data_IF_856001937078
#
_entry.id   IF_856001937078
#
_cell.length_a   1.000
_cell.length_b   1.000
_cell.length_c   1.000
_cell.angle_alpha   90.00
_cell.angle_beta   90.00
_cell.angle_gamma   90.00
#
_symmetry.space_group_name_H-M   'P 1'
#
loop_
_entity.id
_entity.type
_entity.pdbx_description
1 polymer ?
#
# COMPACT_ATOMS: atom_id res chain seq x y z
N UNK A 1 48.32 24.27 -13.05
CA UNK A 1 48.01 23.67 -12.13
C UNK A 1 46.09 23.41 -12.09
N UNK A 2 45.24 24.35 -11.98
CA UNK A 2 43.70 24.66 -11.55
C UNK A 2 42.82 23.27 -12.32
N UNK A 3 43.27 23.11 -13.65
CA UNK A 3 42.17 22.61 -14.52
C UNK A 3 42.15 21.15 -13.99
N UNK A 4 43.42 20.13 -13.63
CA UNK A 4 43.82 18.61 -13.10
C UNK A 4 43.10 18.75 -12.11
N UNK A 5 42.54 19.53 -10.88
CA UNK A 5 42.26 19.50 -9.61
C UNK A 5 40.90 19.68 -9.77
N UNK A 6 40.53 20.32 -10.60
CA UNK A 6 39.01 20.36 -10.89
C UNK A 6 38.06 19.23 -11.29
N UNK A 7 38.76 18.48 -12.47
CA UNK A 7 38.54 17.39 -13.32
C UNK A 7 38.95 16.20 -12.53
N UNK A 8 39.69 15.82 -11.53
CA UNK A 8 39.81 14.96 -10.18
C UNK A 8 38.75 14.96 -9.60
N UNK A 9 38.14 16.72 -9.09
CA UNK A 9 37.06 16.42 -8.08
C UNK A 9 36.00 16.15 -8.99
N UNK A 10 35.66 16.40 -10.02
CA UNK A 10 34.26 15.91 -11.06
C UNK A 10 34.36 14.50 -11.24
N UNK A 11 35.47 13.63 -11.55
CA UNK A 11 35.18 12.59 -11.43
C UNK A 11 34.79 11.68 -10.32
N UNK A 12 35.68 12.62 -9.13
CA UNK A 12 35.13 12.00 -7.77
C UNK A 12 34.12 12.24 -7.08
N UNK A 13 33.29 13.12 -7.05
CA UNK A 13 32.12 13.74 -7.36
C UNK A 13 31.44 12.83 -7.84
N UNK A 14 31.28 12.27 -9.47
CA UNK A 14 30.68 11.26 -10.02
C UNK A 14 30.82 9.89 -9.82
N UNK A 15 31.90 9.29 -9.63
CA UNK A 15 32.08 8.09 -8.39
C UNK A 15 31.44 7.98 -7.44
N UNK A 16 31.24 9.15 -6.87
CA UNK A 16 30.81 9.23 -5.06
C UNK A 16 28.98 9.50 -5.80
N UNK A 17 28.69 9.64 -6.66
CA UNK A 17 27.06 9.74 -6.40
C UNK A 17 26.55 8.52 -7.38
N UNK A 18 27.65 7.46 -8.45
CA UNK A 18 26.86 6.41 -8.55
C UNK A 18 27.11 5.47 -8.07
N UNK A 19 28.36 5.71 -7.13
CA UNK A 19 27.80 4.65 -5.94
C UNK A 19 26.94 4.40 -5.04
N UNK A 20 26.54 5.88 -4.24
CA UNK A 20 25.41 5.93 -3.90
C UNK A 20 24.59 5.53 -4.19
N UNK A 21 24.24 6.05 -5.69
CA UNK A 21 22.94 5.58 -6.37
C UNK A 21 22.56 3.68 -6.06
N UNK A 22 23.29 3.19 -6.60
CA UNK A 22 23.79 1.79 -6.61
C UNK A 22 23.49 1.28 -5.05
N UNK A 23 23.83 1.91 -4.27
CA UNK A 23 23.62 1.20 -2.88
C UNK A 23 22.30 1.42 -2.29
N UNK A 24 22.10 2.72 -2.39
CA UNK A 24 20.46 3.30 -2.36
C UNK A 24 19.46 1.86 -2.76
N UNK A 25 19.40 2.00 -4.19
CA UNK A 25 18.83 0.92 -4.85
C UNK A 25 18.97 -0.71 -4.44
N UNK A 26 20.18 -1.12 -4.17
CA UNK A 26 20.29 -2.47 -3.21
C UNK A 26 19.96 -2.17 -2.19
N UNK A 27 20.03 -1.30 -1.35
CA UNK A 27 19.10 -1.42 0.17
C UNK A 27 17.68 -1.45 -0.19
N UNK A 28 16.99 -0.83 -0.79
CA UNK A 28 15.76 -0.35 -1.50
C UNK A 28 15.12 -2.15 -1.80
N UNK A 29 16.01 -2.70 -2.95
CA UNK A 29 15.56 -4.10 -3.01
C UNK A 29 15.84 -5.38 -2.16
N UNK A 30 16.86 -5.37 -1.31
CA UNK A 30 16.67 -5.57 0.46
C UNK A 30 15.38 -5.69 0.93
N UNK A 31 15.25 -4.46 1.25
CA UNK A 31 13.58 -4.12 2.16
C UNK A 31 12.82 -4.75 1.25
N UNK A 32 12.83 -5.07 0.14
CA UNK A 32 11.47 -5.49 -0.62
C UNK A 32 11.41 -7.04 -0.25
N UNK A 33 12.79 -7.33 -0.96
CA UNK A 33 12.94 -8.89 -0.53
C UNK A 33 12.48 -9.62 1.14
N UNK A 34 13.17 -8.73 1.88
CA UNK A 34 12.18 -8.93 3.47
C UNK A 34 11.10 -8.72 3.61
N UNK A 35 10.48 -8.07 2.75
CA UNK A 35 8.72 -8.02 2.73
C UNK A 35 8.46 -8.76 2.77
N UNK A 36 8.48 -9.29 1.00
CA UNK A 36 8.05 -10.53 0.30
C UNK A 36 8.13 -12.08 0.99
N UNK A 37 9.58 -11.89 1.62
CA UNK A 37 9.95 -13.34 2.65
C UNK A 37 8.97 -13.38 3.85
N UNK A 38 8.69 -11.79 4.07
CA UNK A 38 8.14 -11.76 5.74
C UNK A 38 6.13 -12.12 5.37
N UNK A 39 5.58 -11.29 4.28
CA UNK A 39 4.69 -11.80 3.47
C UNK A 39 4.24 -13.24 3.29
N UNK A 40 5.37 -14.25 2.65
CA UNK A 40 5.05 -15.07 2.51
C UNK A 40 4.90 -15.97 3.86
N UNK A 41 5.99 -16.23 4.76
CA UNK A 41 5.83 -16.67 5.77
C UNK A 41 4.94 -16.28 6.68
N UNK A 42 4.31 -15.22 6.86
CA UNK A 42 3.12 -14.83 7.79
C UNK A 42 1.76 -15.64 7.37
N UNK A 43 1.92 -15.99 6.48
CA UNK A 43 0.32 -16.04 5.51
C UNK A 43 0.33 -17.34 4.47
N UNK A 44 1.70 -18.13 4.41
CA UNK A 44 1.84 -19.43 3.16
C UNK A 44 1.94 -18.86 2.61
N UNK A 45 2.14 -18.29 1.75
CA UNK A 45 2.46 -17.55 0.40
C UNK A 45 3.71 -17.68 -0.04
N UNK A 46 3.76 -17.84 -1.70
CA UNK A 46 5.13 -18.46 -2.87
C UNK A 46 5.49 -17.11 -2.70
N UNK A 47 6.99 -17.26 -2.24
CA UNK A 47 7.93 -16.52 -2.48
C UNK A 47 8.65 -16.41 -3.95
N UNK A 48 8.39 -15.63 -5.01
CA UNK A 48 8.99 -15.73 -6.05
C UNK A 48 10.52 -14.31 -6.20
N UNK A 49 11.54 -14.99 -6.31
CA UNK A 49 12.79 -13.46 -6.05
C UNK A 49 12.65 -12.89 -7.50
N UNK A 50 12.59 -13.51 -8.74
CA UNK A 50 12.91 -13.01 -9.74
C UNK A 50 10.98 -13.66 -10.85
N UNK A 51 10.15 -12.80 -10.54
CA UNK A 51 9.14 -13.18 -11.19
C UNK A 51 8.86 -13.19 -12.66
N UNK A 52 8.36 -13.77 -13.66
CA UNK A 52 8.27 -13.73 -15.11
C UNK A 52 7.12 -11.89 -14.11
N UNK A 53 7.76 -11.08 -15.77
CA UNK A 53 6.64 -10.08 -15.07
C UNK A 53 5.58 -9.67 -15.63
N UNK A 54 4.43 -9.95 -14.19
CA UNK A 54 2.98 -9.19 -15.11
C UNK A 54 3.01 -8.14 -15.62
N UNK A 55 1.76 -8.13 -16.55
CA UNK A 55 1.53 -6.65 -16.68
C UNK A 55 2.45 -5.20 -16.40
N UNK A 56 1.55 -5.43 -15.04
CA UNK A 56 1.94 -4.27 -14.18
C UNK A 56 3.18 -3.91 -13.21
N UNK A 57 4.32 -5.59 -13.59
CA UNK A 57 4.44 -5.17 -12.46
C UNK A 57 6.09 -5.38 -12.52
N UNK A 58 6.85 -4.73 -11.60
CA UNK A 58 8.35 -3.81 -11.81
C UNK A 58 8.89 -5.49 -12.30
N UNK A 59 9.90 -5.30 -13.19
CA UNK A 59 11.04 -6.48 -13.18
C UNK A 59 11.97 -6.86 -12.43
N UNK A 60 12.46 -7.50 -12.09
CA UNK A 60 13.84 -7.55 -11.00
C UNK A 60 13.16 -7.36 -9.77
N UNK A 61 12.32 -7.21 -9.22
CA UNK A 61 11.56 -7.12 -8.37
C UNK A 61 10.72 -8.62 -7.37
N UNK A 62 11.40 -8.88 -6.68
CA UNK A 62 10.28 -10.01 -5.83
C UNK A 62 9.15 -9.97 -5.56
N UNK A 63 7.86 -10.79 -5.63
CA UNK A 63 6.66 -10.85 -5.53
C UNK A 63 5.95 -11.81 -4.60
N UNK A 64 5.24 -12.22 -4.05
CA UNK A 64 4.17 -13.16 -3.70
C UNK A 64 2.90 -13.55 -4.07
N UNK A 65 3.09 -14.74 -3.81
CA UNK A 65 1.66 -15.14 -4.46
C UNK A 65 0.77 -16.52 -3.68
N UNK A 66 0.00 -16.70 -3.91
CA UNK A 66 -0.96 -17.62 -3.47
C UNK A 66 -2.39 -17.63 -3.35
N UNK A 67 -2.73 -18.46 -2.49
CA UNK A 67 -4.62 -18.64 -1.62
C UNK A 67 -4.41 -18.50 -0.35
N UNK A 68 -5.31 -17.35 -0.19
CA UNK A 68 -5.70 -17.14 1.48
C UNK A 68 -6.99 -17.22 1.70
N UNK A 69 -7.39 -18.60 2.16
CA UNK A 69 -9.13 -18.74 2.59
C UNK A 69 -9.97 -19.13 1.14
N UNK A 70 -9.41 -19.09 -0.37
CA UNK A 70 -9.80 -20.00 -1.16
C UNK A 70 -9.99 -18.32 -2.07
N UNK A 71 -8.99 -17.15 -1.80
CA UNK A 71 -9.17 -16.31 -2.59
C UNK A 71 -7.50 -15.92 -2.82
N UNK A 72 -7.41 -15.72 -4.42
CA UNK A 72 -6.21 -15.46 -5.12
C UNK A 72 -5.62 -14.19 -4.49
N UNK A 73 -4.26 -13.89 -3.69
CA UNK A 73 -3.49 -12.66 -3.31
C UNK A 73 -2.42 -12.92 -4.24
N UNK A 74 -1.91 -11.76 -4.38
CA UNK A 74 -0.47 -11.37 -4.96
C UNK A 74 0.15 -9.93 -4.48
N UNK A 75 1.16 -10.40 -4.21
CA UNK A 75 1.60 -8.97 -3.57
C UNK A 75 2.92 -8.82 -4.29
N UNK A 76 2.88 -7.17 -5.33
CA UNK A 76 4.13 -7.17 -5.80
C UNK A 76 4.43 -5.42 -6.13
N UNK A 77 5.83 -4.95 -6.66
CA UNK A 77 5.87 -3.81 -7.03
C UNK A 77 5.09 -3.18 -8.22
N UNK A 78 4.72 -2.17 -8.29
CA UNK A 78 4.76 -1.64 -9.55
C UNK A 78 5.50 -0.92 -9.80
N UNK A 79 5.66 -0.72 -11.53
CA UNK A 79 6.41 0.40 -11.75
C UNK A 79 5.58 1.61 -12.36
N UNK A 80 6.18 2.91 -12.33
CA UNK A 80 5.63 4.14 -11.86
C UNK A 80 5.68 4.55 -13.57
N UNK A 81 5.94 4.65 -14.40
CA UNK A 81 5.82 3.98 -15.74
C UNK A 81 4.52 3.82 -16.37
N UNK A 82 3.80 3.07 -15.70
CA UNK A 82 2.61 2.41 -16.66
C UNK A 82 1.06 3.65 -15.33
N UNK A 83 1.64 3.69 -14.34
CA UNK A 83 0.91 4.11 -13.37
C UNK A 83 0.51 5.18 -13.13
N UNK A 84 -0.16 6.14 -13.79
CA UNK A 84 -0.19 7.27 -13.53
C UNK A 84 1.14 8.40 -13.26
N UNK A 85 0.99 9.02 -14.09
CA UNK A 85 1.58 10.39 -14.76
C UNK A 85 0.63 11.80 -13.82
N UNK A 86 0.92 11.23 -12.62
CA UNK A 86 0.72 12.57 -11.38
C UNK A 86 1.41 13.72 -12.20
N UNK A 87 0.23 14.74 -12.60
CA UNK A 87 0.77 16.18 -13.39
C UNK A 87 1.85 16.27 -12.45
N UNK A 88 3.31 16.40 -12.80
CA UNK A 88 4.44 16.90 -12.45
C UNK A 88 5.19 16.19 -11.29
N UNK A 89 4.96 15.13 -10.74
CA UNK A 89 5.36 14.27 -10.18
C UNK A 89 6.56 13.09 -10.74
N UNK A 90 7.46 12.99 -9.56
CA UNK A 90 9.12 12.20 -10.24
C UNK A 90 8.49 10.47 -10.09
N UNK A 91 8.64 9.55 -11.08
CA UNK A 91 8.35 8.76 -11.16
C UNK A 91 8.17 7.85 -9.67
N UNK A 92 7.01 7.54 -9.17
CA UNK A 92 7.17 6.55 -8.00
C UNK A 92 6.79 5.17 -7.54
N UNK A 93 7.88 4.42 -7.51
CA UNK A 93 6.97 2.78 -7.23
C UNK A 93 6.07 2.40 -6.39
N UNK A 94 5.54 1.82 -6.60
CA UNK A 94 4.46 1.80 -5.43
C UNK A 94 4.32 0.26 -4.58
N UNK A 95 4.21 -0.45 -3.80
CA UNK A 95 3.95 -1.50 -3.58
C UNK A 95 2.53 -2.14 -3.51
N UNK A 96 2.01 -3.28 -3.51
CA UNK A 96 1.03 -3.69 -4.28
C UNK A 96 0.33 -5.18 -3.74
N UNK A 97 -0.63 -4.63 -3.27
CA UNK A 97 -1.49 -5.79 -2.49
C UNK A 97 -2.59 -5.89 -3.40
N UNK A 98 -2.45 -7.49 -4.19
CA UNK A 98 -4.21 -7.45 -5.18
C UNK A 98 -4.86 -8.87 -4.85
N UNK A 99 -5.92 -8.92 -4.44
CA UNK A 99 -7.04 -10.30 -3.98
C UNK A 99 -7.97 -10.04 -4.64
N UNK A 100 -8.51 -10.84 -5.45
CA UNK A 100 -10.02 -11.06 -5.90
C UNK A 100 -10.77 -10.89 -4.79
N UNK A 101 -12.37 -10.31 -5.21
CA UNK A 101 -13.02 -9.84 -4.34
C UNK A 101 -14.37 -9.86 -5.01
N UNK A 102 -15.30 -10.89 -5.45
CA UNK A 102 -16.76 -11.18 -5.98
C UNK A 102 -17.84 -10.07 -5.07
N UNK A 103 -18.07 -9.09 -5.53
CA UNK A 103 -19.42 -8.47 -5.16
C UNK A 103 -19.94 -7.56 -6.21
N UNK A 104 -21.52 -7.61 -6.04
CA UNK A 104 -22.54 -7.85 -7.08
C UNK A 104 -22.84 -6.44 -6.74
N UNK A 105 -22.50 -5.91 -5.66
CA UNK A 105 -22.93 -4.52 -4.73
C UNK A 105 -22.48 -3.29 -5.43
N UNK A 106 -21.04 -3.23 -5.38
CA UNK A 106 -20.12 -2.41 -6.00
C UNK A 106 -19.35 -2.21 -7.11
N UNK A 107 -19.37 -1.36 -7.76
CA UNK A 107 -18.86 -1.13 -9.28
C UNK A 107 -17.06 -0.75 -9.21
N UNK A 108 -16.98 0.02 -8.28
CA UNK A 108 -15.74 0.70 -8.07
C UNK A 108 -15.71 1.94 -7.06
N UNK A 109 -14.55 1.98 -6.09
CA UNK A 109 -14.38 2.85 -5.10
C UNK A 109 -13.04 3.05 -4.53
N UNK A 110 -12.67 3.73 -3.55
CA UNK A 110 -11.64 3.52 -3.05
C UNK A 110 -11.33 4.22 -1.47
N UNK A 111 -10.36 4.26 -1.11
CA UNK A 111 -10.24 4.60 0.79
C UNK A 111 -9.35 5.51 0.25
N UNK A 112 -8.62 6.25 1.13
CA UNK A 112 -7.48 7.08 0.73
C UNK A 112 -7.66 7.59 2.74
N UNK A 113 -6.40 7.91 2.77
CA UNK A 113 -6.36 8.27 4.59
C UNK A 113 -6.34 10.25 4.24
N UNK A 114 -6.97 10.72 4.86
CA UNK A 114 -7.05 12.41 5.16
C UNK A 114 -6.09 12.97 5.10
N UNK A 115 -5.37 13.39 5.06
CA UNK A 115 -3.82 13.96 5.11
C UNK A 115 -3.69 15.09 5.93
N UNK A 116 -4.76 15.53 6.82
CA UNK A 116 -4.74 16.54 7.83
C UNK A 116 -5.53 15.61 9.03
N UNK A 117 -4.92 14.77 9.19
CA UNK A 117 -5.71 14.13 10.47
C UNK A 117 -5.21 14.05 11.62
N UNK A 118 -4.03 15.16 11.65
CA UNK A 118 -3.30 15.79 12.60
C UNK A 118 -3.93 16.63 13.78
N UNK A 119 -4.32 16.30 14.83
CA UNK A 119 -4.93 16.72 16.07
C UNK A 119 -5.72 17.01 17.05
N UNK A 120 -6.61 16.91 15.79
CA UNK A 120 -8.17 17.70 16.40
C UNK A 120 -9.10 16.43 16.67
N UNK A 121 -8.84 15.21 16.74
CA UNK A 121 -10.19 13.97 17.00
C UNK A 121 -10.13 13.48 18.16
N UNK A 122 -8.35 13.49 18.93
CA UNK A 122 -8.50 12.73 19.95
C UNK A 122 -9.61 13.80 21.34
N UNK A 123 -9.58 14.83 21.45
CA UNK A 123 -10.17 15.50 22.23
C UNK A 123 -12.01 15.82 21.86
N UNK A 124 -12.42 14.98 20.74
CA UNK A 124 -13.90 15.15 20.69
C UNK A 124 -14.48 13.92 20.64
N UNK A 125 -13.49 12.25 20.54
CA UNK A 125 -14.04 11.35 20.53
C UNK A 125 -13.87 10.84 21.90
N UNK A 126 -13.56 11.29 22.84
CA UNK A 126 -13.74 10.59 23.96
C UNK A 126 -14.49 9.98 25.22
N UNK A 127 -15.57 9.82 24.43
CA UNK A 127 -16.95 9.58 24.79
C UNK A 127 -17.30 8.28 23.76
N UNK A 128 -17.58 6.91 24.66
CA UNK A 128 -18.11 5.73 23.85
C UNK A 128 -19.40 5.66 23.25
N UNK A 129 -19.32 5.75 22.35
CA UNK A 129 -20.86 5.23 21.73
C UNK A 129 -21.07 4.85 20.39
N UNK A 130 -21.76 3.58 19.91
CA UNK A 130 -21.93 2.89 18.52
C UNK A 130 -21.83 3.47 17.60
N UNK A 131 -22.06 5.14 17.34
CA UNK A 131 -22.24 6.12 16.35
C UNK A 131 -20.62 6.65 16.35
N UNK A 132 -19.66 6.39 17.04
CA UNK A 132 -18.74 7.03 17.14
C UNK A 132 -17.51 6.56 16.09
N UNK A 133 -18.39 4.47 15.91
CA UNK A 133 -17.26 3.84 14.91
C UNK A 133 -16.71 4.43 13.81
N UNK A 134 -17.98 4.62 12.96
CA UNK A 134 -17.93 5.22 11.42
C UNK A 134 -17.69 6.41 11.44
N UNK A 135 -18.14 7.78 12.50
CA UNK A 135 -17.66 8.94 12.84
C UNK A 135 -16.10 9.57 12.46
N UNK A 136 -15.44 8.59 13.13
CA UNK A 136 -14.04 8.29 13.58
C UNK A 136 -13.39 7.89 12.25
N UNK A 137 -13.84 6.98 11.17
CA UNK A 137 -13.34 6.30 10.36
C UNK A 137 -13.62 7.50 9.09
N UNK A 138 -14.90 8.14 8.81
CA UNK A 138 -15.42 9.39 8.09
C UNK A 138 -14.34 10.37 8.35
N UNK A 139 -13.73 10.39 9.38
CA UNK A 139 -12.84 11.71 9.90
C UNK A 139 -11.51 11.44 9.40
N UNK A 140 -11.26 9.99 9.71
CA UNK A 140 -9.53 9.43 9.07
C UNK A 140 -9.54 9.16 7.97
N UNK A 141 -10.75 9.01 7.01
CA UNK A 141 -10.60 8.52 5.27
C UNK A 141 -11.74 9.24 4.55
N UNK A 142 -11.03 9.19 3.74
CA UNK A 142 -11.67 9.70 2.54
C UNK A 142 -12.23 8.49 1.47
N UNK A 143 -13.42 8.36 1.22
CA UNK A 143 -14.55 7.13 0.62
C UNK A 143 -14.53 8.31 -0.95
N UNK A 144 -13.64 7.82 -2.16
CA UNK A 144 -14.66 8.40 -3.25
C UNK A 144 -15.03 7.23 -4.51
N UNK A 145 -15.30 7.60 -5.42
CA UNK A 145 -16.86 6.93 -6.07
C UNK A 145 -17.56 6.01 -5.80
N UNK A 146 -17.89 5.78 -4.54
CA UNK A 146 -19.12 4.99 -3.70
C UNK A 146 -20.52 5.91 -3.52
N UNK A 147 -21.34 5.80 -4.21
CA UNK A 147 -22.94 6.41 -3.59
C UNK A 147 -23.21 6.41 -1.72
N UNK A 148 -23.63 7.20 -1.58
CA UNK A 148 -24.01 7.57 -0.41
C UNK A 148 -24.19 6.64 0.25
N UNK A 149 -25.67 5.94 -0.05
CA UNK A 149 -26.57 4.92 0.62
C UNK A 149 -25.80 3.67 0.48
N UNK A 150 -24.38 3.50 -0.33
CA UNK A 150 -23.69 2.43 -0.41
C UNK A 150 -22.54 2.29 0.68
N UNK A 151 -22.40 3.64 1.02
CA UNK A 151 -21.03 4.06 1.49
C UNK A 151 -21.48 4.30 3.05
N UNK A 152 -22.88 4.14 3.44
CA UNK A 152 -23.56 4.19 4.75
C UNK A 152 -23.87 2.50 5.16
N UNK A 153 -23.83 1.62 4.00
CA UNK A 153 -24.31 0.23 4.29
C UNK A 153 -22.68 -0.22 4.53
N UNK A 154 -21.68 -0.06 3.79
CA UNK A 154 -20.16 -0.05 4.05
C UNK A 154 -19.60 -0.17 5.32
N UNK A 155 -20.02 1.37 5.73
CA UNK A 155 -19.55 1.50 7.17
C UNK A 155 -20.60 1.70 8.36
N UNK A 156 -21.72 1.00 7.92
CA UNK A 156 -22.52 0.11 9.10
C UNK A 156 -21.49 -1.37 9.39
N UNK A 157 -21.03 -1.28 8.79
CA UNK A 157 -19.97 -2.81 9.17
C UNK A 157 -18.66 -2.55 10.33
N UNK A 158 -19.04 -2.90 11.26
CA UNK A 158 -18.32 -2.67 12.37
C UNK A 158 -16.93 -3.31 12.47
N UNK A 159 -16.99 -4.32 11.64
CA UNK A 159 -15.57 -5.24 11.40
C UNK A 159 -14.54 -4.80 10.60
N UNK A 160 -14.97 -3.82 9.89
CA UNK A 160 -14.61 -3.26 8.09
C UNK A 160 -14.13 -1.76 8.94
N UNK A 161 -14.89 -1.22 9.94
CA UNK A 161 -14.73 0.22 10.31
C UNK A 161 -13.74 -0.16 11.50
N UNK A 162 -13.74 -1.12 12.60
CA UNK A 162 -12.69 -1.61 13.78
C UNK A 162 -11.72 -1.60 12.96
N UNK A 163 -11.46 -2.90 11.74
CA UNK A 163 -9.71 -3.38 11.14
C UNK A 163 -9.51 -1.71 10.11
N UNK A 164 -10.23 -0.91 10.19
CA UNK A 164 -9.27 0.46 9.47
C UNK A 164 -9.00 1.54 10.45
N UNK A 165 -9.80 1.38 11.62
CA UNK A 165 -9.28 2.09 12.68
C UNK A 165 -7.63 1.83 13.56
N UNK A 166 -7.61 0.18 13.22
CA UNK A 166 -6.42 -0.21 14.24
C UNK A 166 -5.12 0.03 12.98
N UNK A 167 -5.53 -0.02 11.96
CA UNK A 167 -3.93 0.21 10.99
C UNK A 167 -3.70 1.60 10.67
N UNK A 168 -5.03 2.73 11.09
CA UNK A 168 -4.56 3.51 10.80
C UNK A 168 -3.44 4.55 10.52
N UNK A 169 -2.73 4.20 11.93
CA UNK A 169 -1.23 4.94 11.95
C UNK A 169 -0.47 4.62 10.76
N UNK A 170 -0.55 3.06 10.53
CA UNK A 170 0.00 2.33 9.33
C UNK A 170 -0.24 2.75 8.07
N UNK A 171 -1.60 3.15 7.93
CA UNK A 171 -2.07 3.47 6.91
C UNK A 171 -1.37 4.35 5.93
N UNK A 172 -0.88 4.25 5.03
CA UNK A 172 -0.40 5.37 4.13
C UNK A 172 -0.57 5.48 2.98
N UNK A 173 -1.44 4.17 1.98
CA UNK A 173 -1.65 4.02 0.76
C UNK A 173 -3.12 4.22 0.30
N UNK A 174 -3.32 3.73 -0.56
CA UNK A 174 -4.73 3.83 -0.87
C UNK A 174 -5.35 2.36 -1.39
N UNK A 175 -6.63 2.06 -0.94
CA UNK A 175 -7.78 0.85 -0.80
C UNK A 175 -8.31 1.08 -2.37
N UNK A 176 -8.52 0.50 -3.37
CA UNK A 176 -9.25 0.52 -4.55
C UNK A 176 -9.82 -0.49 -4.46
N UNK A 177 -10.93 -0.65 -5.03
CA UNK A 177 -11.92 -2.00 -5.21
C UNK A 177 -12.30 -1.72 -6.96
N UNK A 178 -11.73 -2.67 -7.82
CA UNK A 178 -12.72 -2.40 -9.35
C UNK A 178 -12.65 -3.57 -9.95
N UNK A 179 -13.47 -4.12 -10.47
CA UNK A 179 -13.83 -5.44 -11.53
C UNK A 179 -13.34 -6.82 -10.84
N UNK A 180 -14.30 -6.74 -9.63
CA UNK A 180 -13.72 -7.82 -9.09
C UNK A 180 -12.51 -8.04 -7.82
N UNK A 181 -11.95 -7.19 -7.88
CA UNK A 181 -10.71 -6.90 -7.28
C UNK A 181 -10.35 -5.68 -6.49
N UNK A 182 -10.09 -6.17 -5.07
CA UNK A 182 -9.28 -4.99 -4.04
C UNK A 182 -7.83 -5.09 -4.23
N UNK A 183 -6.95 -3.59 -4.66
CA UNK A 183 -6.11 -3.14 -4.64
C UNK A 183 -5.48 -2.28 -3.76
N UNK A 184 -4.65 -2.53 -2.66
CA UNK A 184 -4.14 -1.95 -1.86
C UNK A 184 -2.70 -1.15 -2.72
N UNK A 185 -2.09 0.28 -2.29
CA UNK A 185 -1.23 0.44 -3.19
C UNK A 185 -0.74 1.77 -2.14
N UNK A 186 0.42 1.93 -1.96
CA UNK A 186 1.74 2.36 -1.21
C UNK A 186 2.39 2.67 -1.82
N UNK A 187 3.32 4.03 -1.76
CA UNK A 187 4.42 4.20 -2.81
C UNK A 187 5.72 3.42 -1.40
N UNK A 188 6.51 3.13 -2.57
CA UNK A 188 7.91 2.30 -1.38
C UNK A 188 8.50 3.06 -0.69
N UNK A 189 8.89 4.48 -1.02
CA UNK A 189 9.63 5.32 -0.06
C UNK A 189 8.93 5.32 1.61
N UNK A 190 7.84 5.34 1.40
CA UNK A 190 6.96 5.56 3.07
C UNK A 190 7.50 3.97 3.82
N UNK A 191 7.83 2.35 3.44
CA UNK A 191 8.72 1.60 3.51
C UNK A 191 9.39 1.52 4.62
N UNK A 192 9.14 1.97 5.83
CA UNK A 192 10.76 1.69 6.71
C UNK A 192 10.74 0.32 7.37
N UNK A 193 11.58 -0.22 7.72
CA UNK A 193 11.63 -1.27 8.65
C UNK A 193 10.77 -1.73 9.41
N UNK A 194 10.21 -0.91 10.02
CA UNK A 194 9.26 -1.21 11.48
C UNK A 194 8.22 -1.42 10.58
N UNK A 195 7.90 -0.57 9.69
CA UNK A 195 6.31 -0.89 8.71
C UNK A 195 6.41 -2.09 7.70
N UNK A 196 7.55 -2.76 7.50
CA UNK A 196 7.53 -3.53 6.68
C UNK A 196 7.55 -4.70 7.64
N UNK A 197 7.88 -4.76 8.83
CA UNK A 197 7.81 -5.58 10.26
C UNK A 197 6.12 -5.57 10.35
N UNK A 198 5.32 -5.00 10.04
CA UNK A 198 3.73 -4.44 10.17
C UNK A 198 3.09 -4.88 9.17
N UNK A 199 3.56 -5.64 8.08
CA UNK A 199 2.81 -5.16 6.76
C UNK A 199 1.69 -6.63 6.38
N UNK A 200 1.72 -7.41 7.68
CA UNK A 200 0.80 -8.57 8.19
C UNK A 200 -0.72 -7.71 8.19
N UNK A 201 -0.85 -6.44 9.37
CA UNK A 201 -1.86 -6.04 9.18
C UNK A 201 -2.67 -5.09 7.96
N UNK A 202 -1.98 -4.86 7.54
CA UNK A 202 -2.31 -4.02 6.51
C UNK A 202 -2.79 -5.21 5.19
N UNK A 203 -1.82 -6.70 5.40
CA UNK A 203 -2.65 -7.36 4.60
C UNK A 203 -3.72 -8.40 5.21
N UNK A 204 -4.06 -8.40 6.36
CA UNK A 204 -5.21 -8.64 7.34
C UNK A 204 -6.37 -7.49 6.54
N UNK A 205 -6.13 -6.27 7.12
CA UNK A 205 -7.52 -5.37 6.50
C UNK A 205 -7.81 -5.62 5.39
N UNK A 206 -6.82 -6.00 4.09
CA UNK A 206 -7.75 -6.47 2.64
C UNK A 206 -8.42 -7.52 2.85
N UNK A 207 -8.02 -8.96 3.77
CA UNK A 207 -8.77 -10.08 3.75
C UNK A 207 -10.05 -9.54 4.18
N UNK A 208 -10.23 -8.48 5.45
CA UNK A 208 -11.30 -8.05 5.82
C UNK A 208 -12.26 -7.16 4.56
N UNK A 209 -11.45 -6.64 4.28
CA UNK A 209 -12.11 -5.90 3.31
C UNK A 209 -12.57 -6.35 2.24
N UNK A 210 -12.18 -7.38 1.61
CA UNK A 210 -12.93 -8.12 0.63
C UNK A 210 -13.90 -9.16 0.80
N UNK A 211 -13.94 -9.71 2.46
CA UNK A 211 -15.03 -10.58 2.88
C UNK A 211 -15.98 -9.75 3.01
N UNK A 212 -15.60 -8.54 3.88
CA UNK A 212 -16.98 -7.82 4.18
C UNK A 212 -17.70 -6.80 2.57
N UNK A 213 -16.82 -6.86 1.77
CA UNK A 213 -17.52 -6.45 0.68
C UNK A 213 -18.18 -7.61 0.23
N UNK A 214 -17.74 -8.95 -0.09
CA UNK A 214 -18.41 -10.14 -0.90
C UNK A 214 -20.08 -10.32 0.28
N UNK A 215 -20.16 -10.20 1.42
CA UNK A 215 -20.84 -10.21 2.61
C UNK A 215 -22.14 -9.40 3.03
N UNK A 216 -21.78 -8.17 2.55
CA UNK A 216 -22.01 -6.89 2.40
C UNK A 216 -23.45 -6.92 1.97
#
# INVERSE_FOLDING_TARGET
MGNLAITGMFLFLGGLFISFYYLQKRHSLQKINRLMQHLASAFDLEYHARPFAGWNQRINYSDVSGDINGRVVHSYIESANKASITKGGKPTDYFCIEMDCDTARLSTFSIQKRAAFAKFAHQVFAHNSSDEVDDLVRAKYVFDAIPSYQLDILLNNEVLCEALLEVADLFNGEIHYHLGRVVYREAILELDEWKVSQMDQIMQLMLTTAEQLENA
#
